data_IF_996513024417
#
_entry.id   IF_996513024417
#
_cell.length_a   1.000
_cell.length_b   1.000
_cell.length_c   1.000
_cell.angle_alpha   90.00
_cell.angle_beta   90.00
_cell.angle_gamma   90.00
#
_symmetry.space_group_name_H-M   'P 1'
#
loop_
_entity.id
_entity.type
_entity.pdbx_description
1 polymer ?
#
# COMPACT_ATOMS: atom_id res chain seq x y z
N UNK A 1 3.94 -8.13 -6.72
CA UNK A 1 4.73 -9.01 -7.05
C UNK A 1 5.78 -8.28 -8.00
N UNK A 2 7.07 -8.87 -7.54
CA UNK A 2 8.37 -8.44 -8.24
C UNK A 2 8.73 -9.18 -9.75
N UNK A 3 9.43 -8.86 -10.52
CA UNK A 3 10.25 -9.86 -11.26
C UNK A 3 10.95 -10.59 -11.04
N UNK A 4 11.98 -10.71 -9.78
CA UNK A 4 12.03 -11.70 -8.78
C UNK A 4 12.71 -11.40 -7.39
N UNK A 5 12.79 -11.99 -6.75
CA UNK A 5 12.69 -11.83 -4.95
C UNK A 5 14.23 -11.32 -4.69
N UNK A 6 13.61 -10.30 -3.60
CA UNK A 6 14.48 -9.30 -3.34
C UNK A 6 14.32 -8.93 -1.69
N UNK A 7 15.35 -8.49 -1.71
CA UNK A 7 15.16 -8.10 -0.19
C UNK A 7 13.77 -6.82 0.12
N UNK A 8 13.19 -6.41 1.50
CA UNK A 8 11.95 -5.79 1.71
C UNK A 8 12.24 -4.05 1.07
N UNK A 9 11.35 -4.04 -0.40
CA UNK A 9 12.25 -2.39 -0.74
C UNK A 9 11.62 -1.25 0.65
N UNK A 10 12.70 -0.12 0.87
CA UNK A 10 13.13 0.91 1.30
C UNK A 10 12.56 1.95 0.96
N UNK A 11 11.05 2.44 1.14
CA UNK A 11 10.51 3.60 0.77
C UNK A 11 10.20 4.17 1.53
N UNK A 12 10.21 5.70 1.73
CA UNK A 12 10.07 6.95 2.79
C UNK A 12 8.55 6.75 3.16
N UNK A 13 7.50 6.55 2.23
CA UNK A 13 6.18 6.85 2.63
C UNK A 13 5.49 4.97 3.02
N UNK A 14 5.75 4.76 2.62
CA UNK A 14 5.28 3.29 2.47
C UNK A 14 6.39 2.11 3.77
N UNK A 15 5.87 1.28 4.02
CA UNK A 15 6.49 0.24 5.04
C UNK A 15 6.36 -1.41 4.65
N UNK A 16 7.02 -2.33 3.94
CA UNK A 16 7.01 -3.53 4.12
C UNK A 16 6.72 -4.52 5.34
N UNK A 17 5.73 -4.50 5.04
CA UNK A 17 5.30 -5.79 6.17
C UNK A 17 5.08 -7.38 6.46
N UNK A 18 5.23 -7.62 5.00
CA UNK A 18 5.33 -9.35 4.73
C UNK A 18 6.28 -8.90 3.32
N UNK A 19 7.23 -10.75 3.04
CA UNK A 19 7.71 -10.95 1.88
C UNK A 19 7.69 -12.07 1.72
N UNK A 20 7.34 -12.85 0.72
CA UNK A 20 7.05 -14.21 0.44
C UNK A 20 7.78 -14.08 -1.03
N UNK A 21 9.26 -14.36 -1.24
CA UNK A 21 9.54 -14.80 -2.55
C UNK A 21 9.74 -13.18 -3.36
N UNK A 22 9.24 -13.65 -4.60
CA UNK A 22 9.01 -11.95 -4.87
C UNK A 22 7.77 -10.57 -4.91
N UNK A 23 6.93 -11.82 -4.11
CA UNK A 23 5.66 -10.99 -3.43
C UNK A 23 6.15 -9.95 -2.03
N UNK A 24 5.62 -9.36 -2.44
CA UNK A 24 5.56 -8.12 -1.37
C UNK A 24 4.18 -7.66 -0.93
N UNK A 25 4.46 -7.51 0.39
CA UNK A 25 2.91 -6.42 1.09
C UNK A 25 3.26 -5.25 1.36
N UNK A 26 2.73 -3.86 1.13
CA UNK A 26 3.25 -2.75 1.73
C UNK A 26 1.80 -1.69 2.36
N UNK A 27 2.14 -1.38 3.71
CA UNK A 27 1.09 -0.10 3.96
C UNK A 27 1.67 0.73 4.03
N UNK A 28 0.71 1.93 3.49
CA UNK A 28 1.04 3.18 3.50
C UNK A 28 -0.27 3.97 3.88
N UNK A 29 0.01 5.30 3.76
CA UNK A 29 -0.74 6.34 4.49
C UNK A 29 -1.50 7.17 3.35
N UNK A 30 -3.21 6.76 3.22
CA UNK A 30 -3.41 7.64 1.87
C UNK A 30 -3.39 9.02 2.05
N UNK A 31 -3.36 9.27 3.04
CA UNK A 31 -3.22 10.40 3.14
C UNK A 31 -1.63 11.46 3.37
N UNK A 32 -0.57 10.51 3.13
CA UNK A 32 0.63 10.76 3.02
C UNK A 32 1.36 10.27 1.36
N UNK A 33 0.73 10.04 1.10
CA UNK A 33 0.81 9.09 -0.77
C UNK A 33 -0.29 8.51 -1.48
N UNK A 34 -0.47 8.87 -2.47
CA UNK A 34 -1.47 8.13 -3.19
C UNK A 34 -0.84 6.73 -3.72
N UNK A 35 -1.84 5.90 -3.84
CA UNK A 35 -1.92 4.41 -4.24
C UNK A 35 -0.61 4.63 -5.74
N UNK A 36 -1.10 5.55 -6.80
CA UNK A 36 -0.46 5.72 -8.19
C UNK A 36 1.47 6.23 -7.95
N UNK A 37 1.27 7.31 -6.82
CA UNK A 37 3.05 7.37 -6.18
C UNK A 37 3.52 5.93 -6.02
N UNK A 38 2.79 5.69 -4.79
CA UNK A 38 3.61 4.75 -4.70
C UNK A 38 3.92 3.85 -5.20
N UNK A 39 2.95 3.04 -6.46
CA UNK A 39 3.42 2.24 -7.91
C UNK A 39 4.73 2.95 -8.43
N UNK A 40 4.35 3.83 -8.81
CA UNK A 40 5.78 4.55 -9.31
C UNK A 40 6.91 4.84 -8.74
N UNK A 41 6.88 4.82 -7.18
CA UNK A 41 8.32 5.01 -6.58
C UNK A 41 8.80 3.46 -5.83
N UNK A 42 7.60 2.19 -6.41
CA UNK A 42 8.52 0.60 -6.35
C UNK A 42 9.15 0.78 -7.58
N UNK A 43 7.77 1.05 -8.88
CA UNK A 43 8.33 0.61 -10.33
C UNK A 43 10.43 1.29 -10.22
N UNK A 44 10.01 2.10 -9.68
CA UNK A 44 11.44 3.21 -9.63
C UNK A 44 12.69 2.34 -8.98
N UNK A 45 12.39 1.82 -8.23
CA UNK A 45 13.33 0.76 -7.40
C UNK A 45 13.61 -1.20 -8.06
N UNK A 46 12.24 -1.76 -8.48
CA UNK A 46 12.49 -2.89 -8.61
C UNK A 46 11.43 -3.01 -9.99
N UNK A 47 11.63 -3.93 -10.99
CA UNK A 47 10.73 -4.56 -12.21
C UNK A 47 9.72 -5.16 -11.29
N UNK A 48 8.33 -4.47 -12.06
CA UNK A 48 6.82 -4.93 -10.94
C UNK A 48 6.23 -5.94 -12.17
N UNK A 49 5.75 -6.77 -11.74
CA UNK A 49 5.05 -7.81 -12.74
C UNK A 49 3.70 -7.78 -12.47
N UNK A 50 3.19 -7.45 -11.03
CA UNK A 50 2.17 -7.34 -10.89
C UNK A 50 1.66 -6.77 -9.77
N UNK A 51 0.31 -5.88 -9.36
CA UNK A 51 -0.23 -5.10 -8.26
C UNK A 51 -1.60 -5.41 -7.93
N UNK A 52 -1.79 -5.27 -6.60
CA UNK A 52 -3.03 -5.07 -6.63
C UNK A 52 -2.76 -4.12 -5.17
N UNK A 53 -3.43 -3.08 -5.10
CA UNK A 53 -4.26 -2.15 -4.29
C UNK A 53 -5.44 -2.56 -3.43
N UNK A 54 -5.51 -3.17 -2.59
CA UNK A 54 -6.94 -3.19 -1.37
C UNK A 54 -7.22 -1.58 -1.11
N UNK A 55 -7.84 -0.80 -1.65
CA UNK A 55 -8.61 0.04 -0.59
C UNK A 55 -9.46 -0.08 0.76
N UNK A 56 -9.86 0.29 2.03
CA UNK A 56 -10.64 -0.32 2.84
C UNK A 56 -11.95 0.15 2.36
N UNK A 57 -12.94 -1.00 2.08
CA UNK A 57 -14.34 -0.57 2.04
C UNK A 57 -15.20 0.32 2.52
N UNK A 58 -15.59 0.83 1.48
CA UNK A 58 -15.91 2.32 1.86
C UNK A 58 -17.28 2.31 3.48
N UNK A 59 -17.67 0.90 3.63
CA UNK A 59 -18.41 0.96 4.46
C UNK A 59 -17.96 0.99 5.75
N UNK A 60 -16.35 0.70 6.09
CA UNK A 60 -15.57 0.87 6.81
C UNK A 60 -15.23 2.32 7.88
N UNK A 61 -15.33 2.90 6.44
CA UNK A 61 -15.28 4.83 7.16
C UNK A 61 -16.62 5.56 7.22
N UNK A 62 -18.12 5.11 6.85
CA UNK A 62 -19.57 5.62 7.19
C UNK A 62 -19.18 4.88 8.71
N UNK A 63 -18.74 3.81 9.07
CA UNK A 63 -19.02 3.75 10.91
C UNK A 63 -17.92 4.88 11.68
N UNK A 64 -17.06 5.59 11.28
CA UNK A 64 -16.12 6.69 12.16
C UNK A 64 -16.71 7.79 11.73
N UNK A 65 -17.62 8.42 11.01
CA UNK A 65 -18.10 9.43 10.60
C UNK A 65 -19.63 9.34 11.38
N UNK A 66 -20.22 8.58 11.22
CA UNK A 66 -21.86 8.46 12.45
C UNK A 66 -21.13 8.07 13.61
N UNK A 67 -20.21 8.36 14.08
CA UNK A 67 -19.83 8.32 15.78
C UNK A 67 -19.68 9.50 16.27
N UNK A 68 -19.39 10.44 15.49
CA UNK A 68 -18.78 11.90 15.69
C UNK A 68 -19.77 12.88 15.33
N UNK A 69 -21.63 12.55 14.82
CA UNK A 69 -22.27 13.55 14.99
C UNK A 69 -23.44 13.10 15.32
N UNK A 70 -23.95 13.08 16.74
CA UNK A 70 -24.75 12.84 16.85
C UNK A 70 -24.45 12.74 19.23
N UNK A 71 -24.45 14.13 19.34
CA UNK A 71 -24.34 14.28 20.83
C UNK A 71 -25.00 15.97 20.34
#
# INVERSE_FOLDING_TARGET
DLAEPSDPLQLDRARVVRVDGPRQWLRFRRDEITAAELTAAVAARAELVDLAVEEPEIEEIVRRIYRSGVG
#
